data_IF_111263978170
#
_entry.id   IF_111263978170
#
_cell.length_a   1.000
_cell.length_b   1.000
_cell.length_c   1.000
_cell.angle_alpha   90.00
_cell.angle_beta   90.00
_cell.angle_gamma   90.00
#
_symmetry.space_group_name_H-M   'P 1'
#
loop_
_entity.id
_entity.type
_entity.pdbx_description
1 polymer ?
#
# COMPACT_ATOMS: atom_id res chain seq x y z
N UNK A 1 -37.71 38.25 -2.46
CA UNK A 1 -36.15 39.14 -2.85
C UNK A 1 -34.99 38.74 -1.84
N UNK A 2 -35.88 38.87 -0.94
CA UNK A 2 -34.73 38.68 0.76
C UNK A 2 -34.53 37.07 1.05
N UNK A 3 -36.15 36.12 1.51
CA UNK A 3 -35.84 34.69 0.88
C UNK A 3 -34.63 33.82 0.16
N UNK A 4 -34.71 34.82 -1.20
CA UNK A 4 -34.06 34.22 -2.40
C UNK A 4 -33.11 34.40 -2.15
N UNK A 5 -32.16 35.57 -1.77
CA UNK A 5 -30.89 35.88 -1.24
C UNK A 5 -30.50 35.02 0.07
N UNK A 6 -31.02 34.65 0.58
CA UNK A 6 -30.20 33.69 1.90
C UNK A 6 -30.63 32.81 1.52
N UNK A 7 -31.37 31.84 0.84
CA UNK A 7 -31.06 30.62 0.22
C UNK A 7 -29.79 30.78 -0.97
N UNK A 8 -29.22 31.87 -1.19
CA UNK A 8 -28.11 31.75 -1.93
C UNK A 8 -27.04 31.52 -1.08
N UNK A 9 -26.99 32.90 0.20
CA UNK A 9 -25.63 32.30 0.64
C UNK A 9 -25.65 31.21 1.81
N UNK A 10 -26.28 30.16 1.86
CA UNK A 10 -26.74 29.12 2.04
C UNK A 10 -26.01 27.97 1.07
N UNK A 11 -26.23 28.22 -0.59
CA UNK A 11 -25.44 27.39 -0.83
C UNK A 11 -24.13 27.51 -0.88
N UNK A 12 -23.48 28.57 -0.61
CA UNK A 12 -22.02 29.28 -0.51
C UNK A 12 -21.78 28.37 0.98
N UNK A 13 -22.12 28.23 2.02
CA UNK A 13 -21.83 27.62 3.11
C UNK A 13 -21.87 26.90 3.10
N UNK A 14 -22.85 25.61 2.28
CA UNK A 14 -23.27 24.35 1.44
C UNK A 14 -21.75 24.03 1.15
N UNK A 15 -21.59 25.04 0.13
CA UNK A 15 -20.42 24.66 -1.12
C UNK A 15 -18.95 24.89 -0.13
N UNK A 16 -18.84 25.53 0.66
CA UNK A 16 -17.39 25.92 1.82
C UNK A 16 -17.47 24.23 2.70
N UNK A 17 -18.39 24.13 3.28
CA UNK A 17 -18.63 22.37 4.13
C UNK A 17 -18.12 21.74 2.92
N UNK A 18 -18.68 21.72 1.62
CA UNK A 18 -18.18 20.57 0.97
C UNK A 18 -16.69 20.36 0.31
N UNK A 19 -16.10 21.20 0.31
CA UNK A 19 -14.68 21.84 -0.22
C UNK A 19 -14.04 21.03 1.13
N UNK A 20 -14.14 21.49 2.27
CA UNK A 20 -13.89 21.15 3.58
C UNK A 20 -13.73 19.53 3.76
N UNK A 21 -14.67 18.96 3.36
CA UNK A 21 -14.96 17.60 3.44
C UNK A 21 -13.96 16.84 2.32
N UNK A 22 -13.86 17.57 1.33
CA UNK A 22 -12.78 16.78 0.72
C UNK A 22 -11.29 16.94 1.04
N UNK A 23 -11.06 18.41 1.58
CA UNK A 23 -9.71 18.38 2.57
C UNK A 23 -9.35 17.45 3.32
N UNK A 24 -10.99 17.10 4.14
CA UNK A 24 -10.51 16.53 5.61
C UNK A 24 -10.41 14.84 4.75
N UNK A 25 -11.26 14.38 3.57
CA UNK A 25 -11.03 13.21 3.20
C UNK A 25 -9.39 12.75 2.50
N UNK A 26 -8.27 13.91 2.24
CA UNK A 26 -7.13 13.79 1.49
C UNK A 26 -6.53 12.85 2.59
N UNK A 27 -6.09 13.00 3.96
CA UNK A 27 -5.10 11.75 4.74
C UNK A 27 -5.22 10.25 4.09
N UNK A 28 -6.76 10.24 4.30
CA UNK A 28 -7.09 9.13 3.89
C UNK A 28 -7.23 8.38 2.62
N UNK A 29 -7.48 9.43 1.96
CA UNK A 29 -6.94 8.92 0.69
C UNK A 29 -5.18 8.68 0.51
N UNK A 30 -4.67 9.62 1.10
CA UNK A 30 -3.25 9.31 0.70
C UNK A 30 -2.76 7.86 0.93
N UNK A 31 -3.47 7.47 2.42
CA UNK A 31 -3.02 6.53 3.21
C UNK A 31 -3.08 5.08 1.95
N UNK A 32 -4.53 5.05 1.60
CA UNK A 32 -5.03 4.08 0.84
C UNK A 32 -3.94 3.89 -0.32
N UNK A 33 -3.89 5.25 -1.58
CA UNK A 33 -3.22 5.34 -2.36
C UNK A 33 -2.21 4.49 -2.40
N UNK A 34 -1.35 5.28 -1.12
CA UNK A 34 0.42 4.55 -1.06
C UNK A 34 0.24 2.93 -0.56
N UNK A 35 -0.43 2.76 0.28
CA UNK A 35 -0.67 1.32 0.89
C UNK A 35 -0.48 0.31 -0.62
N UNK A 36 -2.14 1.14 -1.48
CA UNK A 36 -2.23 0.09 -2.59
C UNK A 36 -0.87 -0.16 -3.81
N UNK A 37 -0.24 1.55 -4.37
CA UNK A 37 0.69 1.20 -4.92
C UNK A 37 2.38 0.56 -4.44
N UNK A 38 2.31 0.63 -3.35
CA UNK A 38 2.99 -0.03 -2.31
C UNK A 38 3.12 -1.69 -2.65
N UNK A 39 1.68 -2.31 -2.57
CA UNK A 39 1.69 -3.68 -3.14
C UNK A 39 1.88 -4.14 -4.64
N UNK A 40 1.48 -3.07 -5.23
CA UNK A 40 1.55 -3.36 -6.88
C UNK A 40 2.85 -2.98 -7.02
N UNK A 41 3.84 -2.01 -6.34
CA UNK A 41 5.51 -2.07 -7.09
C UNK A 41 6.24 -3.69 -6.46
N UNK A 42 6.22 -3.95 -5.55
CA UNK A 42 6.41 -5.06 -4.46
C UNK A 42 6.13 -6.28 -5.78
N UNK A 43 4.76 -6.79 -6.32
CA UNK A 43 4.13 -7.32 -7.18
C UNK A 43 5.25 -7.71 -8.10
N UNK A 44 5.52 -6.26 -8.78
CA UNK A 44 5.58 -6.00 -10.35
C UNK A 44 7.32 -6.09 -10.03
N UNK A 45 8.20 -5.71 -8.97
CA UNK A 45 9.52 -6.05 -8.24
C UNK A 45 9.56 -7.51 -8.69
N UNK A 46 8.85 -8.30 -8.09
CA UNK A 46 8.61 -9.90 -7.94
C UNK A 46 8.86 -10.03 -9.27
N UNK A 47 8.08 -10.05 -10.40
CA UNK A 47 7.88 -10.05 -11.37
C UNK A 47 8.78 -9.94 -11.74
N UNK A 48 9.46 -8.73 -12.10
CA UNK A 48 10.85 -8.50 -12.79
C UNK A 48 11.99 -9.88 -12.48
N UNK A 49 11.63 -9.78 -10.86
CA UNK A 49 13.14 -10.35 -10.70
C UNK A 49 13.30 -11.97 -11.30
N UNK A 50 11.50 -12.44 -11.28
CA UNK A 50 11.45 -13.63 -11.81
C UNK A 50 11.77 -14.13 -13.30
N UNK A 51 11.28 -12.77 -14.08
CA UNK A 51 12.05 -12.47 -15.51
C UNK A 51 13.15 -12.62 -15.72
N UNK A 52 14.41 -11.72 -14.73
CA UNK A 52 15.42 -11.63 -15.41
C UNK A 52 16.29 -13.16 -14.94
N UNK A 53 15.75 -13.82 -14.02
CA UNK A 53 16.36 -14.91 -13.96
C UNK A 53 15.75 -16.16 -14.89
N UNK A 54 15.01 -16.09 -15.68
CA UNK A 54 13.78 -16.92 -16.62
C UNK A 54 13.65 -18.08 -15.78
N UNK A 55 13.08 -17.81 -14.58
CA UNK A 55 12.60 -18.83 -13.38
C UNK A 55 10.77 -19.15 -13.25
N UNK A 56 10.76 -20.11 -13.89
CA UNK A 56 9.18 -20.52 -13.59
C UNK A 56 9.12 -21.16 -12.45
N UNK A 57 8.42 -20.07 -11.44
CA UNK A 57 7.64 -20.13 -9.68
C UNK A 57 6.37 -20.86 -10.57
N UNK A 58 5.65 -20.75 -10.94
CA UNK A 58 4.10 -21.38 -11.34
C UNK A 58 3.83 -22.89 -10.52
N UNK A 59 4.67 -23.50 -10.88
CA UNK A 59 4.36 -24.78 -10.06
C UNK A 59 4.56 -24.73 -8.54
N UNK A 60 5.39 -24.43 -8.03
CA UNK A 60 5.46 -23.96 -6.93
C UNK A 60 4.73 -23.02 -6.21
N UNK A 61 3.90 -22.10 -6.76
CA UNK A 61 2.67 -21.11 -6.86
C UNK A 61 1.41 -21.79 -6.64
N UNK A 62 1.44 -23.33 -7.11
CA UNK A 62 -0.11 -23.97 -7.21
C UNK A 62 0.05 -24.82 -5.72
N UNK A 63 1.69 -25.03 -5.55
CA UNK A 63 1.38 -25.57 -4.05
C UNK A 63 0.98 -25.35 -3.49
N UNK A 64 1.84 -23.98 -3.30
CA UNK A 64 1.41 -22.39 -1.71
C UNK A 64 0.18 -22.42 -1.43
N UNK A 65 -0.64 -22.23 -2.52
CA UNK A 65 -1.94 -21.98 -3.38
C UNK A 65 -2.94 -22.87 -1.94
N UNK A 66 -2.13 -23.68 -2.71
CA UNK A 66 -3.04 -25.14 -1.91
C UNK A 66 -2.53 -24.90 -0.05
N UNK A 67 -1.34 -24.85 0.20
CA UNK A 67 -1.46 -24.66 1.72
C UNK A 67 -1.71 -23.02 2.36
N UNK A 68 -2.12 -22.46 1.16
CA UNK A 68 -3.28 -21.06 1.74
C UNK A 68 -4.36 -21.53 2.05
N UNK A 69 -5.15 -22.02 1.26
CA UNK A 69 -6.80 -22.62 1.08
C UNK A 69 -6.96 -23.28 2.21
N UNK A 70 -6.30 -23.48 3.40
CA UNK A 70 -6.26 -23.95 4.22
C UNK A 70 -6.29 -25.73 4.42
N UNK A 71 -5.84 -26.06 3.59
CA UNK A 71 -5.05 -27.62 3.46
C UNK A 71 -3.56 -27.93 3.71
N UNK A 72 -3.78 -27.68 5.23
CA UNK A 72 -2.31 -27.86 5.91
C UNK A 72 -1.77 -29.18 6.22
N UNK A 73 -1.00 -29.38 4.99
CA UNK A 73 0.00 -31.02 5.15
C UNK A 73 0.75 -31.30 4.78
N UNK A 74 1.20 -31.80 5.75
CA UNK A 74 3.20 -32.32 6.10
C UNK A 74 3.31 -32.69 4.42
N UNK A 75 2.30 -32.81 3.56
CA UNK A 75 2.70 -33.90 2.52
C UNK A 75 3.33 -32.45 1.37
N UNK A 76 2.46 -31.08 1.23
CA UNK A 76 2.41 -30.17 0.79
C UNK A 76 3.52 -29.00 1.20
N UNK A 77 4.22 -29.40 2.68
CA UNK A 77 5.43 -28.51 2.82
C UNK A 77 6.38 -29.77 2.45
N UNK A 78 6.37 -30.89 2.28
CA UNK A 78 7.18 -32.10 1.69
C UNK A 78 7.68 -31.28 0.17
N UNK A 79 6.53 -31.38 -0.34
CA UNK A 79 6.36 -31.23 -2.12
C UNK A 79 6.90 -29.95 -2.54
N UNK A 80 6.92 -28.95 -1.88
CA UNK A 80 7.35 -27.32 -1.70
C UNK A 80 8.57 -27.58 -1.54
N UNK A 81 9.34 -28.70 -0.87
CA UNK A 81 10.90 -28.66 -0.44
C UNK A 81 11.33 -29.25 -1.67
N UNK A 82 11.03 -30.24 -1.97
CA UNK A 82 11.03 -31.24 -3.03
C UNK A 82 11.64 -30.30 -4.36
N UNK A 83 10.74 -29.28 -4.87
CA UNK A 83 10.51 -28.76 -5.95
C UNK A 83 11.54 -27.34 -5.60
N UNK A 84 11.35 -26.93 -3.96
CA UNK A 84 12.59 -25.76 -4.23
C UNK A 84 13.98 -26.52 -4.57
N UNK A 85 14.37 -27.89 -4.02
CA UNK A 85 15.78 -28.56 -4.26
C UNK A 85 15.73 -28.96 -5.57
N UNK A 86 15.17 -29.13 -6.37
CA UNK A 86 15.23 -29.71 -7.75
C UNK A 86 15.23 -28.76 -9.00
N UNK A 87 14.90 -27.47 -8.61
CA UNK A 87 14.70 -26.28 -9.25
C UNK A 87 15.61 -25.24 -8.95
N UNK A 88 16.28 -25.27 -7.47
CA UNK A 88 16.87 -23.97 -7.35
C UNK A 88 18.50 -24.70 -7.12
N UNK A 89 18.98 -24.93 -7.89
CA UNK A 89 20.41 -25.50 -7.79
C UNK A 89 21.74 -24.36 -7.82
N UNK A 90 21.12 -23.09 -8.07
CA UNK A 90 22.43 -22.04 -8.11
C UNK A 90 21.87 -21.27 -6.89
N UNK A 91 22.81 -20.57 -6.53
CA UNK A 91 22.91 -19.54 -5.50
C UNK A 91 22.01 -18.23 -5.74
N UNK A 92 22.08 -17.76 -7.03
CA UNK A 92 20.92 -16.97 -7.40
C UNK A 92 19.43 -17.39 -7.40
N UNK A 93 19.55 -18.48 -7.96
CA UNK A 93 17.87 -19.60 -7.69
C UNK A 93 17.52 -19.65 -6.00
N UNK A 94 18.11 -19.92 -5.43
CA UNK A 94 18.08 -19.45 -4.23
C UNK A 94 17.68 -18.61 -3.48
N UNK A 95 18.54 -17.52 -3.50
CA UNK A 95 17.70 -16.07 -3.50
C UNK A 95 16.25 -15.49 -3.78
N UNK A 96 16.25 -15.86 -5.19
CA UNK A 96 15.08 -15.01 -5.45
C UNK A 96 13.84 -15.98 -5.27
N UNK A 97 14.31 -18.06 -5.25
CA UNK A 97 13.08 -18.27 -4.60
C UNK A 97 12.43 -18.23 -2.77
N UNK A 98 13.95 -17.61 -2.20
CA UNK A 98 13.70 -16.75 -0.73
C UNK A 98 12.93 -15.60 -0.84
N UNK A 99 13.69 -14.73 -1.72
CA UNK A 99 12.92 -13.54 -2.10
C UNK A 99 10.83 -13.55 -2.30
N UNK A 100 10.71 -14.50 -3.24
CA UNK A 100 9.28 -15.00 -3.82
C UNK A 100 8.70 -15.54 -2.47
N UNK A 101 8.93 -16.90 -1.53
CA UNK A 101 8.50 -16.93 -0.53
C UNK A 101 8.34 -16.20 0.55
N UNK A 102 8.70 -15.26 0.69
CA UNK A 102 9.02 -13.98 1.56
C UNK A 102 7.59 -12.75 1.21
N UNK A 103 7.61 -12.92 -0.40
CA UNK A 103 6.75 -12.28 -0.83
C UNK A 103 4.93 -12.40 -0.68
N UNK A 104 5.03 -13.90 -0.71
CA UNK A 104 3.67 -14.71 -0.77
C UNK A 104 3.16 -14.50 1.12
N UNK A 105 4.15 -14.56 2.15
CA UNK A 105 3.35 -14.72 2.98
C UNK A 105 3.49 -12.97 3.92
N UNK A 106 4.25 -12.20 2.63
CA UNK A 106 3.42 -10.33 2.99
C UNK A 106 2.48 -10.44 2.16
N UNK A 107 2.12 -10.95 1.56
CA UNK A 107 0.22 -10.93 1.00
C UNK A 107 -0.65 -10.52 2.07
N UNK A 108 -1.68 -9.59 1.98
CA UNK A 108 -2.71 -9.68 3.14
C UNK A 108 -3.34 -10.63 2.51
N UNK A 109 -3.61 -11.28 1.68
CA UNK A 109 -4.49 -12.63 1.94
C UNK A 109 -3.78 -13.85 2.92
N UNK A 110 -2.69 -13.66 2.60
CA UNK A 110 -1.50 -15.02 3.53
C UNK A 110 -2.61 -15.21 4.84
N UNK A 111 -3.38 -16.55 5.06
CA UNK A 111 -3.76 -17.11 6.67
C UNK A 111 -2.14 -17.30 7.53
N UNK A 112 -2.39 -16.82 8.62
CA UNK A 112 -1.48 -17.49 9.63
C UNK A 112 -1.14 -18.75 9.76
N UNK A 113 -2.01 -19.59 9.44
CA UNK A 113 -1.63 -21.12 8.99
C UNK A 113 -0.72 -21.26 8.06
N UNK A 114 -0.90 -20.45 6.39
CA UNK A 114 -0.17 -20.00 5.60
C UNK A 114 1.49 -19.18 5.97
N UNK A 115 1.32 -18.71 6.79
CA UNK A 115 2.95 -18.20 7.26
C UNK A 115 3.60 -18.99 8.10
N UNK A 116 3.02 -19.94 9.00
CA UNK A 116 3.68 -20.35 9.70
C UNK A 116 4.33 -21.99 8.73
N UNK A 117 3.17 -22.55 7.40
CA UNK A 117 3.73 -23.65 6.97
C UNK A 117 4.49 -23.02 6.10
N UNK A 118 5.07 -22.13 5.51
CA UNK A 118 6.32 -21.36 4.84
C UNK A 118 7.30 -21.32 5.75
N UNK A 119 7.03 -20.93 6.73
CA UNK A 119 8.28 -20.95 7.66
C UNK A 119 8.67 -22.88 7.69
N UNK A 120 8.02 -23.13 7.84
CA UNK A 120 8.15 -24.72 7.77
C UNK A 120 8.99 -25.29 6.57
N UNK A 121 8.66 -24.99 5.39
CA UNK A 121 9.62 -25.18 4.14
C UNK A 121 10.58 -24.51 4.35
N UNK A 122 10.79 -23.46 4.64
CA UNK A 122 12.42 -22.60 4.37
C UNK A 122 13.27 -23.58 5.75
N UNK A 123 12.68 -23.83 6.88
CA UNK A 123 13.57 -24.68 7.97
C UNK A 123 14.06 -25.91 7.36
N UNK A 124 13.10 -26.35 6.94
CA UNK A 124 12.67 -27.83 6.02
C UNK A 124 14.20 -27.56 5.11
N UNK A 125 14.33 -26.98 4.26
CA UNK A 125 14.52 -26.66 2.96
C UNK A 125 16.42 -26.38 3.52
N UNK A 126 16.48 -25.51 4.64
CA UNK A 126 17.48 -25.07 5.03
C UNK A 126 18.39 -25.60 5.75
N UNK A 127 17.59 -26.75 6.58
CA UNK A 127 18.38 -27.98 7.35
C UNK A 127 18.81 -29.06 6.39
N UNK A 128 18.30 -29.30 4.96
CA UNK A 128 18.70 -30.28 3.67
C UNK A 128 19.70 -29.68 3.11
N UNK A 129 19.98 -28.34 2.47
CA UNK A 129 20.81 -27.23 2.30
C UNK A 129 22.15 -27.33 3.08
N UNK A 130 21.86 -27.49 4.49
CA UNK A 130 23.10 -27.45 5.08
C UNK A 130 23.85 -28.57 5.43
N UNK A 131 23.25 -29.70 4.89
CA UNK A 131 23.82 -31.41 5.76
C UNK A 131 24.34 -32.04 4.85
N UNK A 132 25.16 -30.87 3.72
CA UNK A 132 25.52 -31.08 2.50
C UNK A 132 27.19 -30.44 2.33
N UNK A 133 27.30 -29.55 3.25
CA UNK A 133 28.72 -28.49 2.38
C UNK A 133 29.31 -27.57 3.82
N UNK A 134 28.53 -27.58 5.03
CA UNK A 134 29.18 -26.01 5.73
C UNK A 134 29.48 -26.51 7.26
N UNK A 135 30.84 -25.73 8.23
CA UNK A 135 31.00 -25.90 9.22
C UNK A 135 30.24 -25.39 10.18
N UNK A 136 29.95 -25.16 11.45
CA UNK A 136 29.13 -25.02 12.82
C UNK A 136 29.13 -23.35 12.30
N UNK A 137 30.13 -22.68 11.94
CA UNK A 137 29.99 -20.68 11.90
C UNK A 137 29.19 -20.65 11.01
N UNK A 138 28.88 -21.18 9.85
CA UNK A 138 28.53 -20.79 8.81
C UNK A 138 26.60 -21.26 8.76
N UNK A 139 26.27 -22.45 9.77
CA UNK A 139 25.39 -22.85 9.83
C UNK A 139 24.85 -21.75 11.13
N UNK A 140 25.33 -21.45 11.77
CA UNK A 140 24.93 -19.48 12.36
C UNK A 140 24.64 -18.81 11.58
N UNK A 141 24.93 -18.35 10.68
CA UNK A 141 24.84 -17.45 9.46
C UNK A 141 23.48 -17.92 8.51
N UNK A 142 23.57 -18.83 8.82
CA UNK A 142 21.96 -19.20 7.61
C UNK A 142 21.11 -18.93 8.20
N UNK A 143 21.05 -19.42 9.30
CA UNK A 143 19.92 -19.04 11.12
C UNK A 143 19.94 -17.57 10.85
N UNK A 144 20.99 -16.83 10.92
CA UNK A 144 21.13 -15.01 10.70
C UNK A 144 20.77 -14.40 9.39
N UNK A 145 20.64 -15.29 8.38
CA UNK A 145 19.92 -15.15 6.90
C UNK A 145 18.18 -15.31 7.01
N UNK A 146 18.09 -16.71 7.78
CA UNK A 146 16.57 -16.89 7.36
C UNK A 146 15.98 -15.87 8.44
N UNK A 147 16.49 -15.68 10.04
CA UNK A 147 16.22 -14.64 10.88
C UNK A 147 16.54 -13.07 10.62
N UNK A 148 17.27 -12.91 9.35
CA UNK A 148 18.04 -11.84 8.56
C UNK A 148 16.85 -11.04 7.82
N UNK A 149 15.85 -10.27 8.52
CA UNK A 149 15.48 -9.36 8.75
C UNK A 149 15.84 -8.72 10.09
N UNK A 150 16.51 -9.57 11.10
CA UNK A 150 17.26 -9.37 11.98
C UNK A 150 18.41 -9.58 12.36
N UNK A 151 19.36 -8.85 12.85
CA UNK A 151 20.93 -9.40 13.33
C UNK A 151 20.68 -9.52 14.74
N UNK A 152 21.00 -10.63 14.62
CA UNK A 152 21.21 -11.45 15.86
C UNK A 152 21.09 -11.22 17.61
N UNK A 153 21.97 -9.96 17.79
CA UNK A 153 21.92 -9.05 18.63
C UNK A 153 20.30 -8.22 18.94
N UNK A 154 19.63 -8.01 18.31
CA UNK A 154 18.29 -7.51 18.04
C UNK A 154 17.16 -8.42 18.36
N UNK A 155 16.96 -9.86 17.67
CA UNK A 155 16.26 -10.83 18.29
C UNK A 155 15.73 -10.76 19.95
N UNK A 156 16.49 -9.86 20.63
CA UNK A 156 15.80 -9.53 22.09
C UNK A 156 14.66 -8.29 22.29
N UNK A 157 14.32 -8.14 20.99
CA UNK A 157 13.44 -6.85 20.59
C UNK A 157 12.84 -6.84 19.60
N UNK A 158 11.80 -7.57 19.46
CA UNK A 158 11.00 -7.64 18.19
C UNK A 158 10.45 -6.07 17.86
N UNK A 159 9.88 -5.36 18.74
CA UNK A 159 9.28 -4.03 18.14
C UNK A 159 10.58 -3.53 17.36
N UNK A 160 11.59 -3.52 18.06
CA UNK A 160 12.42 -2.36 17.48
C UNK A 160 13.16 -3.54 16.34
N UNK A 161 12.57 -4.44 15.90
CA UNK A 161 12.99 -5.22 14.18
C UNK A 161 11.88 -4.31 13.68
N UNK A 162 10.31 -4.64 14.23
CA UNK A 162 8.98 -4.25 12.82
C UNK A 162 9.26 -2.52 12.60
N UNK A 163 9.85 -1.65 14.03
CA UNK A 163 9.89 -0.35 13.50
C UNK A 163 10.91 -0.10 12.18
N UNK A 164 11.84 -0.68 12.92
CA UNK A 164 13.13 -0.71 11.46
C UNK A 164 12.83 -0.56 10.27
N UNK A 165 12.06 -2.31 9.92
CA UNK A 165 11.61 -2.49 8.69
C UNK A 165 10.68 -1.61 7.58
N UNK A 166 9.73 -1.13 9.56
CA UNK A 166 8.55 -0.37 8.54
C UNK A 166 9.64 1.06 8.46
N UNK A 167 10.58 1.80 9.02
CA UNK A 167 11.33 2.85 8.16
C UNK A 167 12.09 2.59 7.25
N UNK A 168 12.46 1.45 6.64
CA UNK A 168 13.49 0.77 5.57
C UNK A 168 12.26 0.81 4.43
N UNK A 169 11.01 -0.05 4.52
CA UNK A 169 9.98 0.45 3.79
C UNK A 169 9.35 1.96 3.26
N UNK A 170 9.11 2.59 4.56
CA UNK A 170 8.81 3.96 4.25
C UNK A 170 9.83 4.73 3.35
N UNK A 171 10.99 4.59 3.91
CA UNK A 171 12.45 5.22 3.05
C UNK A 171 12.60 4.82 1.56
N UNK A 172 11.76 3.82 0.98
CA UNK A 172 12.05 2.95 -0.13
C UNK A 172 10.79 3.23 -1.10
N UNK A 173 9.53 3.56 -0.19
CA UNK A 173 8.57 4.04 -1.18
C UNK A 173 8.29 6.16 -0.54
N UNK A 174 9.27 6.43 -0.44
CA UNK A 174 9.21 7.88 -0.09
C UNK A 174 8.70 8.62 -1.23
N UNK A 175 9.30 8.07 -1.99
CA UNK A 175 9.14 8.76 -3.25
C UNK A 175 7.75 8.62 -4.08
N UNK A 176 7.77 7.58 -3.80
CA UNK A 176 5.85 7.53 -4.60
C UNK A 176 4.75 7.96 -3.59
N UNK A 177 5.22 7.99 -2.68
CA UNK A 177 4.74 8.33 -1.63
C UNK A 177 4.15 10.37 -1.81
N UNK A 178 5.44 10.58 -1.97
CA UNK A 178 5.38 11.88 -2.46
C UNK A 178 5.04 13.00 -3.98
N UNK A 179 4.86 11.79 -4.56
CA UNK A 179 3.72 11.73 -6.11
C UNK A 179 3.22 11.69 -6.12
N UNK A 180 2.23 10.77 -5.06
CA UNK A 180 0.82 10.30 -5.12
C UNK A 180 0.19 11.89 -3.86
N UNK A 181 1.16 12.64 -2.91
CA UNK A 181 0.92 13.42 -2.51
C UNK A 181 0.63 14.77 -3.11
N UNK A 182 1.44 14.89 -4.27
CA UNK A 182 1.70 15.99 -5.30
C UNK A 182 0.33 16.00 -6.00
N UNK A 183 -0.31 14.38 -6.29
CA UNK A 183 -1.54 14.65 -7.14
C UNK A 183 -2.50 14.99 -6.45
N UNK A 184 -2.33 14.12 -5.42
CA UNK A 184 -3.94 14.81 -4.54
C UNK A 184 -3.98 16.08 -3.95
N UNK A 185 -2.54 17.17 -4.25
CA UNK A 185 -2.69 18.51 -3.76
C UNK A 185 -2.95 19.05 -4.96
N UNK A 186 -2.80 18.56 -6.40
CA UNK A 186 -3.28 19.23 -7.55
C UNK A 186 -4.85 19.09 -7.84
N UNK A 187 -5.29 17.85 -7.26
CA UNK A 187 -6.64 17.58 -7.13
C UNK A 187 -7.37 18.70 -6.40
N UNK A 188 -6.89 18.76 -5.29
CA UNK A 188 -7.98 19.73 -4.28
C UNK A 188 -7.64 20.69 -4.79
N UNK A 189 -6.50 21.60 -5.23
CA UNK A 189 -6.52 23.03 -5.86
C UNK A 189 -7.56 23.13 -7.43
N UNK A 190 -7.81 22.27 -7.81
CA UNK A 190 -9.23 21.82 -8.56
C UNK A 190 -10.29 21.94 -7.62
N UNK A 191 -10.56 21.59 -6.84
CA UNK A 191 -11.95 21.75 -6.19
C UNK A 191 -12.09 23.13 -5.45
N UNK A 192 -10.87 24.16 -4.92
CA UNK A 192 -10.53 24.60 -4.74
C UNK A 192 -11.30 25.77 -5.55
N UNK A 193 -10.36 25.64 -7.06
CA UNK A 193 -10.93 26.73 -8.11
C UNK A 193 -12.30 26.58 -8.61
N UNK A 194 -13.16 25.65 -8.26
CA UNK A 194 -14.25 25.27 -8.67
C UNK A 194 -15.20 25.98 -7.52
N UNK A 195 -14.79 25.82 -6.00
CA UNK A 195 -15.58 26.22 -5.42
C UNK A 195 -15.73 28.07 -5.52
N UNK A 196 -14.36 28.60 -5.62
CA UNK A 196 -13.99 30.07 -5.99
C UNK A 196 -15.06 30.35 -7.49
N UNK A 197 -14.73 29.68 -8.08
CA UNK A 197 -15.53 29.93 -9.08
C UNK A 197 -17.33 29.91 -9.40
N UNK A 198 -17.85 28.85 -8.47
CA UNK A 198 -19.04 28.78 -7.73
C UNK A 198 -20.18 29.79 -6.85
N UNK A 199 -18.91 30.12 -5.97
CA UNK A 199 -18.88 31.79 -4.99
C UNK A 199 -19.01 32.76 -6.16
N UNK A 200 -18.05 32.92 -6.65
CA UNK A 200 -18.11 34.51 -7.48
C UNK A 200 -19.51 34.24 -7.90
N UNK A 201 -20.23 33.00 -8.69
CA UNK A 201 -21.02 33.11 -9.71
C UNK A 201 -22.65 33.73 -8.83
N UNK A 202 -22.51 33.04 -7.51
CA UNK A 202 -23.83 33.05 -6.35
C UNK A 202 -23.99 34.14 -6.35
N UNK A 203 -22.20 35.21 -5.61
CA UNK A 203 -22.13 36.53 -5.08
C UNK A 203 -22.73 37.41 -6.05
N UNK A 204 -22.23 37.41 -7.97
CA UNK A 204 -23.07 38.19 -8.86
C UNK A 204 -24.74 37.86 -9.13
N UNK A 205 -25.17 37.21 -8.48
CA UNK A 205 -26.85 36.85 -8.33
C UNK A 205 -27.33 37.37 -7.69
N UNK A 206 -26.41 37.42 -6.16
CA UNK A 206 -26.89 38.49 -5.11
C UNK A 206 -26.97 40.14 -5.61
N UNK A 207 -25.98 40.38 -6.10
CA UNK A 207 -25.67 41.54 -6.41
C UNK A 207 -26.63 42.09 -7.19
N UNK A 208 -27.19 41.05 -8.27
CA UNK A 208 -28.46 41.55 -9.27
C UNK A 208 -29.39 41.82 -8.37
N UNK A 209 -29.75 40.90 -7.33
CA UNK A 209 -31.09 40.86 -6.57
C UNK A 209 -30.88 41.82 -5.78
N UNK A 210 -29.77 42.48 -5.09
CA UNK A 210 -29.67 44.11 -4.42
C UNK A 210 -29.90 45.36 -5.44
N UNK A 211 -29.68 45.23 -6.37
CA UNK A 211 -29.75 45.72 -7.61
C UNK A 211 -31.28 46.11 -7.87
N UNK A 212 -32.19 45.21 -8.34
CA UNK A 212 -33.75 45.02 -7.97
C UNK A 212 -34.38 45.33 -6.95
N UNK A 213 -33.41 45.28 -5.97
CA UNK A 213 -34.32 45.51 -4.79
C UNK A 213 -33.93 46.94 -4.41
N UNK A 214 -33.17 47.73 -4.84
CA UNK A 214 -33.04 49.11 -4.51
C UNK A 214 -33.95 50.01 -5.52
N UNK A 215 -34.20 49.41 -6.80
CA UNK A 215 -34.95 50.01 -8.27
C UNK A 215 -36.01 49.60 -7.86
N UNK A 216 -36.65 48.96 -7.08
CA UNK A 216 -38.25 48.87 -6.86
C UNK A 216 -38.15 49.33 -5.39
N UNK A 217 -37.16 49.94 -4.19
CA UNK A 217 -37.39 50.97 -3.36
C UNK A 217 -37.59 52.10 -3.81
N UNK A 218 -36.87 52.27 -4.67
CA UNK A 218 -36.96 53.86 -5.37
C UNK A 218 -38.04 54.17 -6.37
N UNK A 219 -38.29 53.59 -6.72
CA UNK A 219 -39.63 53.81 -7.54
C UNK A 219 -40.97 53.70 -6.79
N UNK A 220 -40.71 52.86 -5.53
CA UNK A 220 -41.83 53.24 -4.00
C UNK A 220 -41.81 54.36 -3.74
N UNK A 221 -40.62 54.94 -3.76
CA UNK A 221 -40.31 56.35 -2.87
C UNK A 221 -41.16 57.59 -3.91
N UNK A 222 -41.12 57.35 -5.51
CA UNK A 222 -41.91 58.14 -6.25
C UNK A 222 -40.35 59.19 -6.85
N UNK A 223 -39.45 58.49 -7.42
CA UNK A 223 -38.45 59.06 -7.49
C UNK A 223 -38.13 58.19 -8.68
#
# INVERSE_FOLDING_TARGET
MNVQKEQLKQQITDSERNLKAHLDSIPAMKEAQVAQAVVLSESQKMSQILANVNFNVAPLGAILDQLNSGKCSKDLVSASRKWIFENCQTDQLREVVLTYLLSRVKDSHASDNFRLNILYVINDWAYQCLFWSLTLEQKITLVRVISGCIKFQQLRNPGQIFSSAKAVQAAEYAKLAADIEVNLQAMYSGYEQQHKNYVQHIMQQIAQIDMQIEAEKDRARGL
#
